data_IF_730726272991
#
_entry.id   IF_730726272991
#
_cell.length_a   1.000
_cell.length_b   1.000
_cell.length_c   1.000
_cell.angle_alpha   90.00
_cell.angle_beta   90.00
_cell.angle_gamma   90.00
#
_symmetry.space_group_name_H-M   'P 1'
#
loop_
_entity.id
_entity.type
_entity.pdbx_description
1 polymer ?
#
# COMPACT_ATOMS: atom_id res chain seq x y z
N UNK A 1 -8.11 7.94 -18.40
CA UNK A 1 -8.07 7.54 -17.51
C UNK A 1 -7.97 6.13 -17.27
N UNK A 2 -6.71 5.53 -17.04
CA UNK A 2 -6.72 3.82 -17.35
C UNK A 2 -6.88 3.49 -15.73
N UNK A 3 -7.54 1.89 -16.39
CA UNK A 3 -8.53 1.33 -15.41
C UNK A 3 -7.65 1.70 -13.89
N UNK A 4 -6.61 0.77 -14.44
CA UNK A 4 -5.66 0.47 -13.06
C UNK A 4 -5.43 2.17 -12.11
N UNK A 5 -5.26 3.10 -12.54
CA UNK A 5 -5.57 4.56 -11.75
C UNK A 5 -6.64 4.83 -11.18
N UNK A 6 -7.72 4.21 -11.80
CA UNK A 6 -9.08 4.20 -10.97
C UNK A 6 -9.59 3.35 -10.45
N UNK A 7 -9.15 2.45 -10.09
CA UNK A 7 -8.96 0.93 -9.43
C UNK A 7 -8.12 1.21 -8.03
N UNK A 8 -6.86 1.86 -8.22
CA UNK A 8 -6.31 2.21 -7.19
C UNK A 8 -6.88 2.99 -6.12
N UNK A 9 -7.27 4.57 -7.12
CA UNK A 9 -8.10 5.37 -5.73
C UNK A 9 -9.32 4.60 -5.35
N UNK A 10 -9.80 3.31 -5.36
CA UNK A 10 -11.29 3.55 -5.26
C UNK A 10 -11.11 2.20 -4.27
N UNK A 11 -9.68 1.11 -4.42
CA UNK A 11 -9.14 0.31 -3.45
C UNK A 11 -8.03 0.04 -2.83
N UNK A 12 -7.38 1.31 -2.59
CA UNK A 12 -5.86 1.11 -1.90
C UNK A 12 -5.93 0.18 -1.19
N UNK A 13 -6.07 -0.11 -0.30
CA UNK A 13 -5.51 -1.42 0.72
C UNK A 13 -5.48 -2.72 0.09
N UNK A 14 -6.89 -2.40 -0.84
CA UNK A 14 -6.63 -3.88 -1.67
C UNK A 14 -5.28 -3.92 -2.56
N UNK A 15 -4.82 -3.11 -3.19
CA UNK A 15 -3.76 -2.74 -3.65
C UNK A 15 -2.77 -3.20 -2.81
N UNK A 16 -2.51 -2.42 -2.05
CA UNK A 16 -1.25 -2.93 -1.08
C UNK A 16 -1.01 -4.68 -0.11
N UNK A 17 -2.27 -5.28 -0.73
CA UNK A 17 -2.70 -7.01 -0.03
C UNK A 17 -2.29 -7.19 -1.43
N UNK A 18 -2.78 -6.90 -2.87
CA UNK A 18 -1.67 -7.52 -4.00
C UNK A 18 -0.93 -7.34 -3.79
N UNK A 19 -0.01 -6.10 -4.01
CA UNK A 19 1.55 -6.13 -3.71
C UNK A 19 2.50 -7.25 -3.26
N UNK A 20 1.72 -7.20 -1.66
CA UNK A 20 1.89 -7.85 -0.79
C UNK A 20 2.37 -9.46 -0.58
N UNK A 21 0.91 -10.04 -1.51
CA UNK A 21 0.69 -10.98 -1.88
C UNK A 21 1.57 -11.74 -2.89
N UNK A 22 2.15 -11.37 -3.67
CA UNK A 22 2.92 -10.84 -5.05
C UNK A 22 4.85 -11.01 -4.24
N UNK A 23 4.77 -9.94 -3.67
CA UNK A 23 6.12 -10.06 -3.31
C UNK A 23 6.26 -10.66 -2.27
N UNK A 24 5.23 -11.27 -1.27
CA UNK A 24 5.60 -12.62 -0.81
C UNK A 24 6.26 -14.09 -1.36
N UNK A 25 4.99 -14.51 -2.58
CA UNK A 25 5.66 -15.38 -3.12
C UNK A 25 6.92 -15.65 -3.95
N UNK A 26 6.85 -14.70 -4.45
CA UNK A 26 8.50 -14.16 -4.88
C UNK A 26 9.59 -14.16 -3.99
N UNK A 27 9.63 -13.78 -2.91
CA UNK A 27 10.55 -14.04 -1.93
C UNK A 27 10.83 -15.01 -1.63
N UNK A 28 9.90 -16.05 -1.12
CA UNK A 28 9.90 -17.87 -0.97
C UNK A 28 10.40 -18.30 -2.32
N UNK A 29 9.44 -17.65 -3.43
CA UNK A 29 10.33 -18.79 -4.63
C UNK A 29 11.90 -18.48 -4.76
N UNK A 30 12.31 -17.17 -4.68
CA UNK A 30 13.60 -17.00 -5.21
C UNK A 30 14.68 -18.09 -4.04
N UNK A 31 14.26 -17.60 -2.31
CA UNK A 31 14.74 -18.56 -1.55
C UNK A 31 14.43 -19.95 -1.70
N UNK A 32 13.66 -20.43 -2.29
CA UNK A 32 13.16 -21.93 -2.66
C UNK A 32 14.97 -21.95 -3.65
N UNK A 33 14.24 -21.41 -5.22
CA UNK A 33 15.52 -21.62 -5.91
C UNK A 33 16.56 -22.09 -5.76
N UNK A 34 17.20 -20.42 -4.61
CA UNK A 34 18.30 -20.69 -4.64
C UNK A 34 18.88 -21.23 -3.36
N UNK A 35 18.31 -21.84 -2.44
CA UNK A 35 18.51 -22.59 -1.05
C UNK A 35 18.08 -23.96 -1.24
N UNK A 36 17.19 -24.31 -1.35
CA UNK A 36 15.99 -25.38 -1.77
C UNK A 36 15.40 -25.24 -0.12
N UNK A 37 15.81 -24.14 0.63
CA UNK A 37 15.20 -23.98 1.27
C UNK A 37 13.61 -22.99 1.86
N UNK A 38 13.04 -23.04 2.23
CA UNK A 38 11.68 -22.10 2.80
C UNK A 38 12.35 -21.54 3.84
N UNK A 39 13.26 -20.76 4.08
CA UNK A 39 13.87 -19.78 5.06
C UNK A 39 12.71 -18.88 5.05
N UNK A 40 12.33 -18.54 6.65
CA UNK A 40 10.90 -17.13 6.42
C UNK A 40 11.73 -16.37 6.99
N UNK A 41 12.63 -16.02 6.58
CA UNK A 41 13.69 -14.65 6.05
C UNK A 41 13.27 -13.55 5.41
N UNK A 42 12.63 -14.36 4.05
CA UNK A 42 11.98 -13.19 3.40
C UNK A 42 10.26 -13.15 3.33
N UNK A 43 10.04 -13.84 4.35
CA UNK A 43 8.56 -13.69 4.68
C UNK A 43 8.69 -12.26 5.92
N UNK A 44 9.23 -12.10 6.76
CA UNK A 44 9.63 -11.51 7.71
C UNK A 44 9.95 -9.80 6.96
N UNK A 45 11.00 -10.39 6.16
CA UNK A 45 10.83 -9.25 4.99
C UNK A 45 10.02 -8.34 4.00
N UNK A 46 9.56 -8.76 3.84
CA UNK A 46 7.69 -9.16 3.51
C UNK A 46 6.69 -8.21 3.93
N UNK A 47 6.93 -8.87 5.05
CA UNK A 47 5.87 -8.58 6.04
C UNK A 47 6.22 -7.46 6.66
N UNK A 48 7.53 -6.85 6.94
CA UNK A 48 8.07 -5.35 7.15
C UNK A 48 7.73 -4.32 6.33
N UNK A 49 8.29 -4.67 5.14
CA UNK A 49 7.72 -3.72 4.08
C UNK A 49 6.09 -3.54 3.79
N UNK A 50 5.57 -4.45 3.96
CA UNK A 50 4.00 -4.31 3.54
C UNK A 50 3.41 -3.42 4.93
N UNK A 51 4.17 -3.51 6.05
CA UNK A 51 3.44 -2.83 7.30
C UNK A 51 4.63 -1.28 7.09
N UNK A 52 5.21 -0.96 6.33
CA UNK A 52 5.86 0.51 5.92
C UNK A 52 5.15 1.10 5.12
N UNK A 53 4.51 0.19 3.81
CA UNK A 53 3.73 0.51 2.82
C UNK A 53 2.46 1.27 3.57
N UNK A 54 2.19 0.34 4.35
CA UNK A 54 0.28 0.78 5.01
C UNK A 54 0.37 2.04 6.00
N UNK A 55 1.73 2.12 6.71
CA UNK A 55 1.90 3.21 7.20
C UNK A 55 2.06 4.75 6.57
N UNK A 56 2.84 4.32 5.04
CA UNK A 56 2.89 5.58 3.95
C UNK A 56 1.59 5.85 3.17
N UNK A 57 0.35 4.81 3.18
CA UNK A 57 -0.84 5.12 2.76
C UNK A 57 -1.59 6.03 3.42
N UNK A 58 -1.66 5.22 4.72
CA UNK A 58 -2.66 5.95 6.15
C UNK A 58 -2.25 7.79 5.89
N UNK A 59 -0.47 7.82 5.97
CA UNK A 59 0.11 9.16 6.37
C UNK A 59 -0.84 9.96 4.82
N UNK A 60 -0.58 9.47 3.82
CA UNK A 60 -1.06 9.82 2.60
C UNK A 60 -2.76 10.54 2.41
N UNK A 61 -3.25 9.40 3.00
CA UNK A 61 -4.99 9.53 2.78
C UNK A 61 -5.19 10.31 4.10
N UNK A 62 -3.97 10.43 4.86
CA UNK A 62 -4.82 11.78 6.27
C UNK A 62 -4.06 12.93 5.86
N UNK A 63 -2.79 13.34 4.85
CA UNK A 63 -2.96 14.41 3.99
C UNK A 63 -4.30 15.09 3.24
N UNK A 64 -4.80 13.74 2.70
CA UNK A 64 -5.59 14.20 1.56
C UNK A 64 -7.01 14.75 2.50
N UNK A 65 -7.72 13.69 3.44
CA UNK A 65 -8.48 14.21 4.50
C UNK A 65 -8.12 15.55 5.01
N UNK A 66 -7.05 16.20 5.37
CA UNK A 66 -6.80 17.41 6.09
C UNK A 66 -7.04 18.61 4.78
N UNK A 67 -6.72 18.30 3.37
CA UNK A 67 -7.30 19.05 2.48
C UNK A 67 -8.42 19.11 2.52
N UNK A 68 -8.83 18.26 2.13
CA UNK A 68 -10.37 18.46 1.77
C UNK A 68 -11.34 18.85 2.83
N UNK A 69 -11.07 18.84 4.43
CA UNK A 69 -11.65 19.76 5.65
C UNK A 69 -11.15 21.12 5.20
N UNK A 70 -9.51 21.55 4.57
CA UNK A 70 -9.40 22.90 4.77
C UNK A 70 -9.97 23.91 3.36
N UNK A 71 -9.93 22.79 2.46
CA UNK A 71 -10.91 23.46 1.68
C UNK A 71 -12.73 23.93 1.72
N UNK A 72 -12.77 23.16 2.21
CA UNK A 72 -14.83 23.24 2.61
C UNK A 72 -14.75 23.93 4.05
N UNK A 73 -13.69 24.34 4.50
CA UNK A 73 -13.81 25.59 5.77
C UNK A 73 -13.69 27.35 4.74
N UNK A 74 -12.77 26.85 3.83
CA UNK A 74 -12.69 28.41 3.05
C UNK A 74 -14.06 28.38 1.87
N UNK A 75 -14.60 27.30 1.38
CA UNK A 75 -15.62 27.63 0.80
C UNK A 75 -16.87 27.89 1.14
N UNK A 76 -16.95 27.41 2.70
CA UNK A 76 -17.98 27.86 3.92
C UNK A 76 -18.14 29.33 4.27
N UNK A 77 -16.82 29.76 4.26
CA UNK A 77 -16.92 31.21 4.74
C UNK A 77 -17.14 32.06 3.66
N UNK A 78 -17.35 32.09 2.76
CA UNK A 78 -17.65 32.91 1.34
C UNK A 78 -18.91 33.21 1.39
N UNK A 79 -19.60 32.22 2.30
CA UNK A 79 -21.72 32.49 2.03
C UNK A 79 -21.80 33.39 3.35
#
# INVERSE_FOLDING_TARGET
>A
MNFYKKFYQKHPYLNVLIIYSIASLIGIAIEYIINRDFIGSGFYTASFLTLLELLRVRRERNKLKSKEKFQYDVDGEKD
#
